data_IF_216354756381
#
_entry.id   IF_216354756381
#
_cell.length_a   1.000
_cell.length_b   1.000
_cell.length_c   1.000
_cell.angle_alpha   90.00
_cell.angle_beta   90.00
_cell.angle_gamma   90.00
#
_symmetry.space_group_name_H-M   'P 1'
#
loop_
_entity.id
_entity.type
_entity.pdbx_description
1 polymer ?
#
# COMPACT_ATOMS: atom_id res chain seq x y z
N UNK A 1 27.07 8.87 -16.01
CA UNK A 1 27.78 7.92 -15.12
C UNK A 1 27.04 6.20 -14.70
N UNK A 2 27.44 5.26 -15.18
CA UNK A 2 26.71 4.05 -14.93
C UNK A 2 25.93 3.53 -13.49
N UNK A 3 24.55 3.13 -13.55
CA UNK A 3 23.96 2.39 -12.50
C UNK A 3 24.44 2.03 -11.48
N UNK A 4 25.69 1.14 -11.51
CA UNK A 4 26.76 0.46 -10.43
C UNK A 4 27.21 1.32 -10.27
N UNK A 5 28.44 2.55 -11.25
CA UNK A 5 29.09 3.93 -10.28
C UNK A 5 28.08 4.32 -9.43
N UNK A 6 27.40 5.16 -9.80
CA UNK A 6 25.95 5.62 -9.19
C UNK A 6 25.51 5.09 -7.94
N UNK A 7 25.31 3.40 -7.74
CA UNK A 7 24.95 3.17 -6.69
C UNK A 7 25.92 2.76 -5.80
N UNK A 8 27.09 2.78 -5.97
CA UNK A 8 28.30 2.33 -5.35
C UNK A 8 28.82 3.43 -4.85
N UNK A 9 28.72 4.89 -5.48
CA UNK A 9 28.85 6.20 -4.77
C UNK A 9 27.82 6.25 -3.45
N UNK A 10 26.80 5.88 -3.58
CA UNK A 10 25.57 6.25 -3.00
C UNK A 10 26.21 5.14 -1.72
N UNK A 11 26.09 3.85 -1.63
CA UNK A 11 26.55 3.27 -0.92
C UNK A 11 28.12 3.61 -0.43
N UNK A 12 29.08 3.96 -0.87
CA UNK A 12 30.00 4.81 -0.09
C UNK A 12 30.00 5.81 0.70
N UNK A 13 28.79 6.74 0.39
CA UNK A 13 28.58 8.07 1.44
C UNK A 13 27.27 7.82 2.45
N UNK A 14 26.35 6.56 1.97
CA UNK A 14 25.20 5.92 3.06
C UNK A 14 24.94 4.70 3.69
N UNK A 15 26.23 4.26 2.85
CA UNK A 15 25.90 2.00 3.71
C UNK A 15 24.93 2.09 2.93
N UNK A 16 24.19 0.91 3.37
CA UNK A 16 22.87 0.04 2.81
C UNK A 16 21.95 0.65 2.86
N UNK A 17 21.94 1.50 4.18
CA UNK A 17 20.57 2.44 4.11
C UNK A 17 20.82 3.47 2.85
N UNK A 18 21.71 4.25 3.00
CA UNK A 18 21.51 5.25 1.32
C UNK A 18 21.05 4.42 0.32
N UNK A 19 22.05 3.25 0.12
CA UNK A 19 21.67 2.74 -1.23
C UNK A 19 20.26 2.31 -1.25
N UNK A 20 19.33 1.76 -0.27
CA UNK A 20 18.02 1.58 0.02
C UNK A 20 17.36 2.53 -0.38
N UNK A 21 17.12 3.90 0.26
CA UNK A 21 16.98 5.02 0.19
C UNK A 21 16.69 5.69 -1.04
N UNK A 22 18.08 5.35 -1.75
CA UNK A 22 18.00 6.32 -2.97
C UNK A 22 17.85 5.47 -4.60
N UNK A 23 17.68 4.12 -4.02
CA UNK A 23 16.93 2.66 -4.98
C UNK A 23 15.25 2.92 -5.07
N UNK A 24 14.99 3.30 -3.94
CA UNK A 24 13.68 3.66 -3.33
C UNK A 24 12.98 4.78 -4.27
N UNK A 25 13.72 5.96 -3.91
CA UNK A 25 13.59 6.97 -4.97
C UNK A 25 13.52 7.39 -6.45
N UNK A 26 14.74 6.34 -6.80
CA UNK A 26 14.83 6.01 -8.41
C UNK A 26 13.81 5.51 -8.41
N UNK A 27 13.13 3.99 -7.98
CA UNK A 27 12.01 3.67 -8.48
C UNK A 27 10.51 4.22 -8.77
N UNK A 28 10.60 5.11 -7.43
CA UNK A 28 9.37 6.05 -7.62
C UNK A 28 9.55 6.93 -8.68
N UNK A 29 10.80 6.88 -9.18
CA UNK A 29 10.44 7.71 -10.63
C UNK A 29 10.36 7.31 -11.96
N UNK A 30 10.36 5.75 -11.73
CA UNK A 30 10.21 4.89 -13.12
C UNK A 30 9.39 3.83 -12.86
N UNK A 31 8.39 4.11 -12.82
CA UNK A 31 7.47 3.01 -13.19
C UNK A 31 7.53 2.22 -13.85
N UNK A 32 7.89 2.46 -15.25
CA UNK A 32 8.15 0.69 -16.15
C UNK A 32 9.36 0.07 -15.27
N UNK A 33 10.20 0.45 -14.85
CA UNK A 33 11.17 -0.27 -14.30
C UNK A 33 10.81 -0.73 -13.02
N UNK A 34 9.86 -0.43 -11.78
CA UNK A 34 9.20 -0.86 -11.21
C UNK A 34 8.27 -2.30 -11.73
N UNK A 35 7.25 -1.52 -12.53
CA UNK A 35 6.66 -3.05 -13.91
C UNK A 35 7.35 -4.29 -14.23
N UNK A 36 8.49 -4.00 -14.66
CA UNK A 36 9.85 -4.64 -15.15
C UNK A 36 10.32 -5.88 -13.79
N UNK A 37 10.26 -5.18 -12.98
CA UNK A 37 10.72 -5.95 -11.89
C UNK A 37 9.63 -6.95 -10.95
N UNK A 38 8.70 -6.62 -11.07
CA UNK A 38 7.13 -7.19 -10.87
C UNK A 38 7.15 -8.40 -11.83
N UNK A 39 7.26 -8.40 -13.32
CA UNK A 39 7.28 -9.20 -14.05
C UNK A 39 8.15 -10.74 -14.01
N UNK A 40 9.58 -9.67 -13.82
CA UNK A 40 10.76 -10.64 -13.73
C UNK A 40 10.56 -11.85 -12.70
N UNK A 41 9.64 -11.26 -11.33
CA UNK A 41 9.75 -11.78 -10.45
C UNK A 41 8.16 -13.07 -10.29
N UNK A 42 7.58 -12.37 -10.91
CA UNK A 42 6.55 -13.58 -11.47
C UNK A 42 7.24 -14.66 -12.19
N UNK A 43 7.88 -14.38 -13.29
CA UNK A 43 8.53 -15.15 -14.15
C UNK A 43 9.64 -16.46 -13.35
N UNK A 44 10.01 -15.55 -12.58
CA UNK A 44 11.09 -16.50 -11.23
C UNK A 44 10.12 -17.41 -10.55
N UNK A 45 9.06 -17.32 -10.25
CA UNK A 45 7.96 -17.72 -9.35
C UNK A 45 7.47 -19.11 -9.99
N UNK A 46 6.40 -18.31 -11.27
CA UNK A 46 6.57 -19.72 -12.37
C UNK A 46 6.97 -20.49 -12.39
N UNK A 47 8.34 -20.07 -13.43
CA UNK A 47 9.41 -20.77 -14.09
C UNK A 47 10.37 -21.66 -13.04
N UNK A 48 10.63 -20.90 -12.25
CA UNK A 48 11.92 -21.48 -10.95
C UNK A 48 11.46 -22.15 -9.85
N UNK A 49 10.25 -21.35 -9.59
CA UNK A 49 9.67 -22.04 -7.97
C UNK A 49 8.03 -22.87 -8.58
N UNK A 50 7.89 -23.05 -9.64
CA UNK A 50 6.66 -24.07 -10.00
C UNK A 50 5.12 -23.55 -9.72
N UNK A 51 5.18 -22.14 -9.25
CA UNK A 51 4.11 -21.64 -8.82
C UNK A 51 2.86 -21.52 -9.85
N UNK A 52 2.16 -22.27 -9.75
CA UNK A 52 0.64 -21.61 -11.16
C UNK A 52 -0.61 -21.59 -10.79
N UNK A 53 -0.62 -21.02 -9.30
CA UNK A 53 -1.69 -19.99 -8.66
C UNK A 53 -1.19 -18.39 -8.49
N UNK A 54 -0.95 -17.93 -9.49
CA UNK A 54 -0.39 -16.86 -9.27
C UNK A 54 -1.48 -15.78 -9.80
N UNK A 55 -1.58 -14.50 -8.53
CA UNK A 55 -2.62 -13.51 -8.74
C UNK A 55 -1.75 -12.73 -9.88
N UNK A 56 -3.16 -11.97 -10.54
CA UNK A 56 -2.09 -10.66 -11.15
C UNK A 56 -1.74 -9.72 -10.21
N UNK A 57 -0.49 -9.13 -9.92
CA UNK A 57 0.17 -8.04 -9.14
C UNK A 57 -0.78 -6.92 -9.16
N UNK A 58 -1.23 -6.24 -10.13
CA UNK A 58 -1.97 -4.87 -10.44
C UNK A 58 -3.33 -5.28 -10.88
N UNK A 59 -3.94 -6.55 -10.34
CA UNK A 59 -5.63 -6.29 -10.47
C UNK A 59 -5.68 -6.36 -8.49
N UNK A 60 -6.92 -5.31 -8.73
CA UNK A 60 -7.52 -5.01 -7.66
C UNK A 60 -8.57 -5.59 -7.13
N UNK A 61 -8.53 -5.62 -5.86
CA UNK A 61 -9.64 -7.03 -5.11
C UNK A 61 -10.08 -5.79 -4.27
N UNK A 62 -11.64 -6.33 -4.42
CA UNK A 62 -12.64 -5.21 -3.90
C UNK A 62 -12.98 -5.94 -2.03
N UNK A 63 -12.41 -4.98 -1.32
CA UNK A 63 -13.00 -5.54 0.22
C UNK A 63 -13.47 -4.83 0.89
N UNK A 64 -14.20 -4.96 2.34
CA UNK A 64 -14.88 -4.74 3.30
C UNK A 64 -13.66 -3.60 3.96
N UNK A 65 -13.38 -2.08 4.02
CA UNK A 65 -12.51 -1.51 4.71
C UNK A 65 -12.12 -1.70 6.12
N UNK A 66 -12.99 -2.29 6.65
CA UNK A 66 -13.50 -2.94 8.49
C UNK A 66 -12.71 -4.14 8.42
N UNK A 67 -12.58 -4.79 7.47
CA UNK A 67 -11.70 -6.02 7.47
C UNK A 67 -10.34 -5.72 7.86
N UNK A 68 -9.58 -4.70 7.14
CA UNK A 68 -8.31 -4.14 7.67
C UNK A 68 -7.97 -3.76 9.20
N UNK A 69 -7.45 -4.22 10.29
CA UNK A 69 -7.01 -3.67 11.41
C UNK A 69 -6.10 -3.67 11.72
N UNK A 70 -5.01 -4.24 11.20
CA UNK A 70 -3.72 -4.46 11.30
C UNK A 70 -3.04 -3.94 9.94
N UNK A 71 -1.75 -3.16 10.78
CA UNK A 71 -0.78 -2.60 9.29
C UNK A 71 0.62 -2.47 9.72
N UNK A 72 1.24 -3.35 8.80
CA UNK A 72 3.09 -3.37 8.29
C UNK A 72 3.07 -2.51 7.71
N UNK A 73 4.36 -1.54 8.45
CA UNK A 73 4.81 -0.40 7.18
C UNK A 73 6.20 -0.51 6.62
N UNK A 74 7.03 -1.53 6.97
CA UNK A 74 8.38 -2.31 6.60
C UNK A 74 8.36 -2.69 5.43
N UNK A 75 6.49 -3.11 5.27
CA UNK A 75 6.99 -3.56 3.72
C UNK A 75 6.65 -2.63 2.36
N UNK A 76 7.70 -2.81 1.85
CA UNK A 76 7.80 -1.74 0.90
C UNK A 76 6.75 -1.85 -0.34
N UNK A 77 5.38 -1.38 -0.54
CA UNK A 77 4.54 -1.23 -1.42
C UNK A 77 5.25 -1.09 -3.08
N UNK A 78 6.34 -1.10 -3.40
CA UNK A 78 6.76 -0.77 -4.64
C UNK A 78 7.45 -2.11 -4.82
N UNK A 79 8.59 -2.10 -4.36
CA UNK A 79 9.73 -3.00 -4.37
C UNK A 79 9.07 -4.33 -3.82
N UNK A 80 8.51 -4.43 -2.98
CA UNK A 80 7.52 -6.15 -2.41
C UNK A 80 6.73 -6.41 -3.07
N UNK A 81 6.15 -5.68 -4.33
CA UNK A 81 4.87 -5.84 -4.94
C UNK A 81 4.90 -7.28 -5.95
N UNK A 82 3.99 -8.18 -5.68
CA UNK A 82 4.24 -9.29 -6.37
C UNK A 82 5.08 -10.37 -5.65
N UNK A 83 5.38 -9.81 -4.48
CA UNK A 83 6.47 -10.75 -3.54
C UNK A 83 5.66 -12.53 -2.98
N UNK A 84 6.65 -13.33 -3.18
CA UNK A 84 5.85 -14.43 -1.73
C UNK A 84 7.01 -14.60 -0.80
N UNK A 85 6.64 -14.48 0.54
CA UNK A 85 7.49 -14.06 1.68
C UNK A 85 7.37 -14.98 2.64
N UNK A 86 8.05 -15.53 3.04
CA UNK A 86 8.14 -16.77 4.38
C UNK A 86 8.26 -15.63 5.72
N UNK A 87 8.38 -16.27 6.74
CA UNK A 87 9.01 -15.85 7.99
C UNK A 87 7.31 -15.17 9.07
N UNK A 88 7.60 -13.52 9.87
CA UNK A 88 6.48 -13.69 10.70
C UNK A 88 6.36 -11.94 10.66
N UNK A 89 6.66 -11.47 9.09
CA UNK A 89 6.46 -9.72 8.64
C UNK A 89 5.22 -9.69 9.09
N UNK A 90 3.95 -10.43 8.90
CA UNK A 90 2.71 -11.08 8.91
C UNK A 90 2.11 -10.44 10.62
N UNK A 91 2.66 -11.12 11.57
CA UNK A 91 2.98 -11.12 12.46
C UNK A 91 3.68 -9.48 12.97
N UNK A 92 4.43 -9.12 12.76
CA UNK A 92 4.78 -7.38 13.42
C UNK A 92 4.04 -6.36 12.79
N UNK A 93 2.64 -6.60 13.48
CA UNK A 93 2.06 -5.58 13.05
C UNK A 93 1.54 -4.72 14.16
N UNK A 94 0.68 -3.32 13.68
CA UNK A 94 0.16 -2.64 14.82
C UNK A 94 -0.84 -1.92 13.87
N UNK A 95 -2.09 -1.81 15.03
CA UNK A 95 -3.23 -1.29 14.95
C UNK A 95 -3.26 -0.22 13.72
N UNK A 96 -3.82 -0.35 12.88
CA UNK A 96 -3.57 0.71 11.89
C UNK A 96 -4.36 2.32 12.36
N UNK A 97 -5.37 1.89 12.85
CA UNK A 97 -6.29 2.98 14.11
C UNK A 97 -5.18 3.85 14.72
N UNK A 98 -4.25 3.24 15.37
CA UNK A 98 -3.56 3.89 16.35
C UNK A 98 -2.03 4.85 15.24
N UNK A 99 -2.43 5.03 13.84
CA UNK A 99 -1.51 5.53 13.58
C UNK A 99 -2.14 6.96 13.77
N UNK A 100 -0.85 7.77 13.91
CA UNK A 100 -0.97 9.35 13.39
C UNK A 100 -1.94 10.03 12.29
N UNK A 101 -1.86 9.49 11.25
CA UNK A 101 -2.19 9.50 10.12
C UNK A 101 -4.05 9.29 10.15
N UNK A 102 -4.13 7.93 10.59
CA UNK A 102 -5.53 7.86 11.23
C UNK A 102 -5.97 8.69 12.05
N UNK A 103 -5.74 8.75 12.86
CA UNK A 103 -6.00 9.41 14.11
C UNK A 103 -6.41 11.28 13.51
N UNK A 104 -5.41 11.91 12.61
CA UNK A 104 -5.62 13.12 12.43
C UNK A 104 -7.17 13.13 10.99
N UNK A 105 -7.24 12.54 10.59
CA UNK A 105 -8.60 11.99 9.57
C UNK A 105 -9.80 12.32 10.64
N UNK A 106 -9.45 11.21 11.53
CA UNK A 106 -10.73 11.02 12.76
C UNK A 106 -10.87 12.23 13.53
N UNK A 107 -10.17 12.47 13.78
CA UNK A 107 -9.90 14.31 14.87
C UNK A 107 -10.29 15.14 13.62
N UNK A 108 -10.18 15.45 12.62
CA UNK A 108 -10.91 16.05 11.78
C UNK A 108 -12.61 15.77 11.18
N UNK A 109 -12.82 15.00 10.97
CA UNK A 109 -14.08 14.80 9.88
C UNK A 109 -15.20 14.02 10.96
N UNK A 110 -14.99 13.61 12.25
CA UNK A 110 -15.62 12.76 13.29
C UNK A 110 -15.83 13.75 14.25
N UNK A 111 -14.70 14.44 15.04
CA UNK A 111 -14.55 15.55 15.68
C UNK A 111 -14.42 16.76 15.74
N UNK A 112 -14.72 17.27 14.63
CA UNK A 112 -15.25 18.51 14.06
C UNK A 112 -13.89 19.20 14.26
N UNK A 113 -12.51 18.63 14.64
CA UNK A 113 -11.25 19.69 14.54
C UNK A 113 -10.63 20.83 13.75
N UNK A 114 -10.31 21.38 13.61
CA UNK A 114 -9.21 22.33 12.75
C UNK A 114 -8.24 21.36 12.69
N UNK A 115 -7.58 21.79 11.18
CA UNK A 115 -6.10 20.70 11.17
C UNK A 115 -5.47 21.13 12.09
N UNK A 116 -4.84 22.12 12.43
CA UNK A 116 -3.74 23.02 13.37
C UNK A 116 -3.98 22.22 14.92
N UNK A 117 -5.60 21.46 15.15
CA UNK A 117 -5.80 21.15 16.73
C UNK A 117 -5.61 19.99 16.46
N UNK A 118 -5.19 19.25 15.73
CA UNK A 118 -5.16 17.69 14.98
C UNK A 118 -3.56 17.58 15.28
N UNK A 119 -3.39 16.24 16.09
CA UNK A 119 -2.11 15.86 16.94
C UNK A 119 -0.79 16.25 15.57
N UNK A 120 -1.26 15.62 14.14
CA UNK A 120 -0.60 15.73 13.03
C UNK A 120 0.16 16.89 13.27
N UNK A 121 -0.58 17.88 13.36
CA UNK A 121 -0.27 19.26 12.53
C UNK A 121 1.22 19.65 13.42
N UNK A 122 1.36 19.52 14.57
CA UNK A 122 2.43 20.02 15.37
C UNK A 122 3.65 18.90 15.30
N UNK A 123 3.30 17.75 14.65
CA UNK A 123 4.46 16.55 14.39
C UNK A 123 5.33 17.06 12.87
N UNK A 124 4.05 17.33 12.07
CA UNK A 124 4.47 17.87 10.78
C UNK A 124 4.84 19.08 10.70
N UNK A 125 5.06 20.01 11.75
CA UNK A 125 6.00 21.39 11.96
C UNK A 125 7.03 21.45 12.21
N UNK A 126 7.12 20.10 13.35
CA UNK A 126 8.06 19.87 14.17
C UNK A 126 9.12 19.49 13.31
N UNK A 127 8.85 18.29 12.64
CA UNK A 127 9.38 17.45 11.01
C UNK A 127 9.83 18.58 10.14
N UNK A 128 8.75 19.49 9.75
CA UNK A 128 9.62 20.95 8.60
C UNK A 128 10.56 21.60 9.53
N UNK A 129 10.65 21.61 10.47
CA UNK A 129 11.90 22.80 11.38
C UNK A 129 12.75 22.18 11.60
N UNK A 130 12.78 20.56 12.42
CA UNK A 130 14.20 20.10 12.46
C UNK A 130 14.43 19.13 11.54
N UNK A 131 13.40 18.22 10.58
CA UNK A 131 14.06 17.70 9.22
C UNK A 131 14.28 18.32 8.16
N UNK A 132 13.86 19.76 7.76
CA UNK A 132 13.84 20.40 6.77
C UNK A 132 12.27 20.01 5.63
N UNK A 133 11.54 18.83 5.64
CA UNK A 133 10.66 18.06 5.24
C UNK A 133 9.92 17.34 6.21
N UNK A 134 8.57 17.56 5.71
CA UNK A 134 7.78 16.09 6.03
C UNK A 134 6.43 15.83 5.49
N UNK A 135 6.47 14.86 4.87
CA UNK A 135 5.41 14.10 3.88
C UNK A 135 5.32 15.23 2.39
N UNK A 136 6.22 15.48 2.33
CA UNK A 136 6.57 16.26 0.68
C UNK A 136 6.07 17.85 0.88
N UNK A 137 6.04 17.88 2.34
CA UNK A 137 5.64 19.62 2.94
C UNK A 137 7.17 20.61 3.15
N UNK A 138 7.26 21.47 2.59
CA UNK A 138 8.52 22.04 3.23
C UNK A 138 8.29 23.72 4.06
N UNK A 139 7.39 23.98 4.12
CA UNK A 139 6.96 24.90 4.99
C UNK A 139 5.41 24.63 5.37
N UNK A 140 5.11 25.88 6.19
CA UNK A 140 3.56 25.07 6.79
C UNK A 140 2.63 25.71 5.29
N UNK A 141 2.51 26.73 4.50
CA UNK A 141 2.14 26.91 3.27
C UNK A 141 1.63 25.62 2.93
N UNK A 142 2.89 24.85 2.80
CA UNK A 142 2.30 23.51 2.33
C UNK A 142 1.43 22.72 2.38
N UNK A 143 1.47 22.91 4.26
CA UNK A 143 1.07 22.13 4.85
C UNK A 143 -1.00 22.27 4.63
N UNK A 144 -0.93 23.75 4.48
CA UNK A 144 -2.33 24.51 4.51
C UNK A 144 -2.88 24.09 3.55
N UNK A 145 -1.99 23.29 2.16
CA UNK A 145 -2.42 23.58 0.68
C UNK A 145 -2.91 21.88 0.31
N UNK A 146 -1.95 20.75 1.78
CA UNK A 146 -2.31 19.51 2.22
C UNK A 146 -3.28 19.35 2.68
N UNK A 147 -3.88 19.85 3.39
CA UNK A 147 -5.36 19.88 4.47
C UNK A 147 -6.50 20.43 3.38
N UNK A 148 -6.59 21.17 2.77
CA UNK A 148 -7.28 21.93 1.49
C UNK A 148 -7.59 20.53 0.66
N UNK A 149 -6.23 19.63 0.08
CA UNK A 149 -6.65 18.45 -0.86
C UNK A 149 -7.13 17.47 0.09
N UNK A 150 -6.59 17.57 1.50
CA UNK A 150 -7.39 16.23 2.57
C UNK A 150 -9.01 16.20 2.70
N UNK A 151 -9.57 17.45 2.65
CA UNK A 151 -10.98 18.19 2.73
C UNK A 151 -11.73 18.20 1.56
N UNK A 152 -11.00 18.36 0.32
CA UNK A 152 -11.82 17.90 -1.06
C UNK A 152 -11.61 16.08 -1.31
N UNK A 153 -10.43 15.82 -0.66
CA UNK A 153 -10.74 14.44 -1.06
C UNK A 153 -11.73 13.71 -0.05
N UNK A 154 -11.97 14.24 1.43
CA UNK A 154 -13.15 13.30 2.06
C UNK A 154 -14.13 13.85 1.30
N UNK A 155 -14.74 15.24 0.69
CA UNK A 155 -16.07 15.60 0.43
C UNK A 155 -16.36 14.67 -0.71
N UNK A 156 -15.57 14.10 -1.60
CA UNK A 156 -15.01 13.63 -3.26
C UNK A 156 -15.66 11.96 -2.43
N UNK A 157 -15.11 11.51 -1.48
CA UNK A 157 -15.41 10.21 -1.47
C UNK A 157 -16.74 10.20 -0.24
N UNK A 158 -17.20 10.62 0.49
CA UNK A 158 -18.64 10.81 1.12
C UNK A 158 -19.81 11.12 -0.24
N UNK A 159 -19.56 11.57 -1.22
CA UNK A 159 -20.35 11.86 -1.81
C UNK A 159 -20.89 11.10 -3.40
N UNK A 160 -19.36 10.33 -3.79
CA UNK A 160 -19.23 9.29 -4.80
C UNK A 160 -18.66 8.07 -4.33
N UNK A 161 -18.38 7.97 -3.07
CA UNK A 161 -17.68 6.84 -3.00
C UNK A 161 -16.07 6.46 -3.78
N UNK A 162 -15.65 5.84 -3.11
CA UNK A 162 -14.23 5.52 -3.77
C UNK A 162 -14.12 4.86 -4.66
N UNK A 163 -13.15 5.54 -5.95
CA UNK A 163 -12.68 5.56 -7.46
C UNK A 163 -11.37 5.52 -7.56
N UNK A 164 -10.63 4.26 -7.65
CA UNK A 164 -9.26 4.17 -8.00
C UNK A 164 -9.06 4.59 -9.25
N UNK A 165 -9.62 4.89 -9.86
CA UNK A 165 -9.50 5.17 -11.59
C UNK A 165 -9.57 6.93 -11.60
N UNK A 166 -9.56 7.55 -10.54
CA UNK A 166 -9.85 8.92 -10.47
C UNK A 166 -8.56 9.40 -9.50
N UNK A 167 -7.91 10.14 -10.32
CA UNK A 167 -6.76 11.32 -9.72
C UNK A 167 -7.66 12.29 -9.12
N UNK A 168 -7.12 11.99 -7.64
CA UNK A 168 -7.20 12.72 -6.74
C UNK A 168 -6.90 13.41 -6.32
N UNK A 169 -6.81 15.23 -6.03
CA UNK A 169 -6.19 16.39 -6.06
C UNK A 169 -5.22 15.76 -4.92
N UNK A 170 -3.58 16.09 -5.12
CA UNK A 170 -2.65 15.32 -3.99
C UNK A 170 -2.44 13.79 -4.22
N UNK A 171 -2.99 13.18 -5.28
CA UNK A 171 -1.89 12.11 -5.63
C UNK A 171 -0.88 12.51 -6.31
N UNK A 172 0.48 11.58 -6.56
CA UNK A 172 1.30 11.29 -6.37
C UNK A 172 1.83 11.62 -7.92
N UNK A 173 1.89 12.75 -8.63
CA UNK A 173 1.99 13.15 -10.05
C UNK A 173 3.08 12.40 -10.49
N UNK A 174 4.30 11.77 -9.92
CA UNK A 174 5.34 11.14 -10.20
C UNK A 174 5.13 9.31 -10.11
N UNK A 175 4.19 9.16 -9.82
CA UNK A 175 4.08 7.90 -9.80
C UNK A 175 2.75 7.33 -10.98
N UNK A 176 2.52 6.55 -11.46
CA UNK A 176 1.70 6.22 -12.46
C UNK A 176 0.27 5.72 -11.72
N UNK A 177 -0.65 6.19 -12.01
CA UNK A 177 -2.12 6.07 -11.24
C UNK A 177 -2.40 4.40 -10.42
N UNK A 178 -2.03 3.36 -11.42
CA UNK A 178 -2.03 2.13 -10.96
C UNK A 178 -1.35 1.34 -9.99
N UNK A 179 -0.30 1.98 -9.58
CA UNK A 179 0.78 1.94 -8.60
C UNK A 179 0.42 3.08 -7.43
N UNK A 180 -0.33 4.02 -7.64
CA UNK A 180 -0.96 4.53 -5.97
C UNK A 180 -2.11 4.43 -5.38
N UNK A 181 -2.26 2.91 -5.29
CA UNK A 181 -3.77 2.64 -4.66
C UNK A 181 -3.17 2.24 -3.62
N UNK A 182 -4.73 1.44 -2.67
CA UNK A 182 -4.31 1.25 -1.18
C UNK A 182 -3.97 -0.04 -1.16
N UNK A 183 -2.91 -0.26 -0.91
CA UNK A 183 -1.84 -1.15 -0.69
C UNK A 183 -2.00 -2.01 0.77
N UNK A 184 -2.26 -3.12 0.44
CA UNK A 184 -2.22 -4.69 1.27
C UNK A 184 -1.50 -5.63 1.42
N UNK A 185 -1.22 -6.20 2.18
CA UNK A 185 -0.39 -7.78 2.08
C UNK A 185 -1.04 -9.02 2.72
N UNK A 186 -1.17 -10.08 2.43
CA UNK A 186 -2.18 -11.05 2.94
C UNK A 186 -1.11 -11.87 3.66
N UNK A 187 -1.31 -12.29 5.21
CA UNK A 187 -0.63 -12.71 5.75
C UNK A 187 -0.89 -14.59 5.94
N UNK A 188 0.06 -14.85 7.07
CA UNK A 188 -0.06 -16.71 6.66
C UNK A 188 -1.72 -17.18 6.95
N UNK A 189 -2.56 -16.77 7.65
CA UNK A 189 -3.64 -16.99 7.67
C UNK A 189 -5.04 -16.37 6.64
N UNK A 190 -4.74 -15.64 6.06
CA UNK A 190 -5.31 -14.64 5.33
C UNK A 190 -5.88 -13.61 5.61
N UNK A 191 -5.32 -12.97 6.70
CA UNK A 191 -5.41 -11.74 6.87
C UNK A 191 -4.90 -10.34 6.77
N UNK A 192 -5.54 -9.46 6.18
CA UNK A 192 -5.55 -8.47 5.46
C UNK A 192 -4.64 -7.32 6.25
N UNK A 193 -3.14 -6.91 5.61
CA UNK A 193 -2.90 -6.00 6.42
C UNK A 193 -2.41 -4.75 5.78
N UNK A 194 -2.70 -3.61 6.05
CA UNK A 194 -2.04 -2.41 5.66
C UNK A 194 -1.02 -2.49 5.35
N UNK A 195 -0.04 -2.22 4.20
CA UNK A 195 1.38 -2.06 4.03
C UNK A 195 1.50 -0.61 3.34
N UNK A 196 0.59 -0.04 3.17
CA UNK A 196 1.07 1.84 2.38
C UNK A 196 0.44 2.03 1.30
N UNK A 197 0.56 2.97 0.77
CA UNK A 197 -0.35 3.64 -0.42
C UNK A 197 -1.91 4.25 0.14
N UNK A 198 -2.44 5.55 -0.52
CA UNK A 198 -3.57 6.12 -0.25
C UNK A 198 -3.81 6.03 1.28
N UNK A 199 -2.76 6.44 2.38
CA UNK A 199 -3.45 6.84 4.15
C UNK A 199 -4.63 7.24 3.84
N UNK A 200 -4.27 8.56 3.52
CA UNK A 200 -5.53 9.51 3.69
C UNK A 200 -6.96 8.56 3.17
N UNK A 201 -6.88 8.25 1.96
CA UNK A 201 -8.21 7.01 1.12
C UNK A 201 -8.25 6.21 1.91
N UNK A 202 -7.45 5.37 2.10
CA UNK A 202 -8.02 4.71 3.31
C UNK A 202 -8.36 5.10 4.91
N UNK A 203 -8.04 6.10 5.39
CA UNK A 203 -8.00 6.28 6.43
C UNK A 203 -9.59 6.58 6.45
N UNK A 204 -10.67 7.81 5.61
CA UNK A 204 -11.23 8.24 4.97
C UNK A 204 -12.31 7.21 4.67
N UNK A 205 -12.16 6.17 3.97
CA UNK A 205 -13.08 5.20 3.68
C UNK A 205 -13.60 4.38 5.20
N UNK A 206 -12.71 4.33 6.53
CA UNK A 206 -13.12 3.72 7.01
C UNK A 206 -13.77 4.47 8.18
N UNK A 207 -13.90 6.09 7.95
CA UNK A 207 -14.46 6.60 9.27
C UNK A 207 -15.85 7.03 8.34
N UNK A 208 -15.88 7.08 6.89
CA UNK A 208 -17.48 6.79 6.41
C UNK A 208 -18.15 5.72 6.46
N UNK A 209 -17.37 4.35 6.51
CA UNK A 209 -17.83 3.11 6.60
C UNK A 209 -18.36 2.59 5.39
N UNK A 210 -17.84 2.65 4.41
CA UNK A 210 -17.63 2.55 3.18
C UNK A 210 -18.00 0.63 3.43
N UNK A 211 -18.81 -0.14 2.37
CA UNK A 211 -19.35 -1.15 2.22
C UNK A 211 -17.84 -1.83 1.70
N UNK A 212 -17.27 -1.42 0.64
CA UNK A 212 -16.09 -2.06 -0.64
C UNK A 212 -15.06 -0.66 -0.49
N UNK A 213 -13.91 -1.57 -0.77
CA UNK A 213 -12.86 -0.35 -1.69
C UNK A 213 -11.96 -1.49 -2.21
N UNK A 214 -11.32 -0.98 -3.69
CA UNK A 214 -10.52 -1.47 -4.45
C UNK A 214 -8.78 -1.30 -3.49
N UNK A 215 -8.49 -2.53 -3.69
CA UNK A 215 -7.20 -2.43 -2.70
C UNK A 215 -6.18 -3.68 -3.68
N UNK A 216 -4.66 -2.71 -3.50
CA UNK A 216 -3.66 -4.17 -4.65
C UNK A 216 -2.92 -4.69 -3.22
N UNK A 217 -2.77 -5.78 -3.57
CA UNK A 217 -2.17 -7.21 -3.29
C UNK A 217 -0.38 -7.06 -3.35
N UNK A 218 0.05 -6.13 -2.27
CA UNK A 218 1.96 -6.31 -2.51
C UNK A 218 2.26 -7.79 -2.16
N UNK A 219 2.23 -8.41 -1.08
CA UNK A 219 2.48 -8.95 -0.57
C UNK A 219 2.08 -10.31 -0.21
N UNK A 220 2.23 -11.45 -0.53
CA UNK A 220 1.81 -12.83 -0.44
C UNK A 220 2.72 -13.31 0.87
N UNK A 221 1.80 -13.89 1.94
CA UNK A 221 2.66 -15.20 2.81
C UNK A 221 3.19 -16.38 2.13
N UNK A 222 4.16 -17.02 2.02
CA UNK A 222 4.43 -18.08 1.95
C UNK A 222 3.23 -19.19 1.93
N UNK A 223 2.59 -19.38 3.19
CA UNK A 223 1.70 -20.17 3.36
C UNK A 223 0.54 -20.05 2.54
N UNK A 224 -0.40 -19.00 2.56
CA UNK A 224 -0.94 -18.62 1.55
C UNK A 224 -0.88 -18.63 0.55
N UNK A 225 -0.09 -18.59 -0.44
CA UNK A 225 0.12 -18.68 -1.77
C UNK A 225 0.12 -20.29 -1.81
N UNK A 226 0.54 -21.40 -1.07
CA UNK A 226 0.55 -22.71 -0.96
C UNK A 226 -0.78 -23.40 -0.99
N UNK A 227 -1.58 -22.02 -0.05
CA UNK A 227 -3.18 -22.36 0.21
C UNK A 227 -3.49 -21.91 -1.67
N UNK A 228 -3.40 -20.81 -2.17
CA UNK A 228 -3.77 -20.96 -3.48
C UNK A 228 -3.82 -22.20 -4.12
N UNK A 229 -2.19 -22.40 -4.34
CA UNK A 229 -1.94 -23.65 -5.07
C UNK A 229 -2.88 -24.91 -4.92
N UNK A 230 -3.36 -24.98 -3.75
CA UNK A 230 -3.94 -26.38 -3.38
C UNK A 230 -5.29 -26.40 -4.00
N UNK A 231 -5.85 -24.71 -3.75
CA UNK A 231 -7.38 -24.20 -4.50
C UNK A 231 -7.37 -24.65 -5.98
N UNK A 232 -6.55 -24.19 -6.57
CA UNK A 232 -6.21 -23.86 -7.62
C UNK A 232 -6.43 -25.88 -8.16
N UNK A 233 -5.85 -26.57 -7.52
CA UNK A 233 -5.14 -27.90 -7.93
C UNK A 233 -6.45 -28.59 -7.45
N UNK A 234 -7.99 -27.99 -7.35
CA UNK A 234 -9.14 -28.76 -7.09
C UNK A 234 -9.10 -29.04 -5.30
N UNK A 235 -8.12 -28.38 -4.16
CA UNK A 235 -8.74 -28.26 -3.11
C UNK A 235 -10.13 -27.65 -3.17
N UNK A 236 -11.04 -28.33 -2.12
CA UNK A 236 -12.38 -27.45 -1.39
C UNK A 236 -12.39 -27.45 -0.03
N UNK A 237 -11.51 -26.45 0.31
CA UNK A 237 -11.41 -25.58 1.15
C UNK A 237 -12.60 -24.67 1.60
N UNK A 238 -13.47 -24.85 2.27
CA UNK A 238 -14.45 -24.23 3.00
C UNK A 238 -14.56 -22.58 3.18
N UNK A 239 -13.63 -22.21 3.40
CA UNK A 239 -13.04 -20.70 3.22
C UNK A 239 -12.47 -20.03 2.01
N UNK A 240 -12.15 -20.70 0.88
CA UNK A 240 -11.49 -20.77 -0.49
C UNK A 240 -12.80 -19.71 -0.87
N UNK A 241 -14.18 -19.38 -0.88
CA UNK A 241 -15.49 -19.17 -1.57
C UNK A 241 -15.58 -17.61 -1.06
N UNK A 242 -15.13 -17.69 0.36
CA UNK A 242 -15.25 -15.85 0.72
C UNK A 242 -14.04 -15.41 0.87
N UNK A 243 -13.10 -15.50 0.67
CA UNK A 243 -11.75 -14.49 0.65
C UNK A 243 -11.05 -14.46 -0.54
N UNK A 244 -11.35 -12.97 -0.80
CA UNK A 244 -11.43 -12.21 -1.92
C UNK A 244 -10.24 -12.21 -3.05
N UNK A 245 -9.22 -12.61 -2.47
CA UNK A 245 -7.84 -13.02 -2.70
C UNK A 245 -8.32 -14.56 -3.54
N UNK A 246 -9.28 -15.36 -3.46
CA UNK A 246 -9.14 -17.02 -4.54
C UNK A 246 -10.29 -16.39 -5.51
N UNK A 247 -10.99 -15.11 -5.87
CA UNK A 247 -11.60 -14.93 -6.91
C UNK A 247 -11.06 -15.27 -7.99
N UNK A 248 -9.85 -15.14 -8.50
CA UNK A 248 -9.69 -15.19 -9.88
C UNK A 248 -9.19 -17.03 -10.16
N UNK A 249 -9.02 -17.26 -8.94
CA UNK A 249 -8.94 -19.03 -9.29
C UNK A 249 -9.43 -19.79 -9.14
N UNK A 250 -11.03 -19.34 -8.26
CA UNK A 250 -12.20 -19.98 -8.29
C UNK A 250 -13.35 -19.48 -9.86
N UNK A 251 -12.99 -18.54 -10.40
CA UNK A 251 -14.05 -18.38 -11.40
C UNK A 251 -13.37 -18.90 -12.53
N UNK A 252 -12.31 -19.25 -13.00
CA UNK A 252 -11.35 -20.46 -13.46
C UNK A 252 -11.94 -21.52 -13.91
N UNK A 253 -11.96 -21.95 -12.16
CA UNK A 253 -12.33 -23.91 -11.99
C UNK A 253 -13.71 -24.06 -11.99
N UNK A 254 -14.82 -23.03 -12.80
CA UNK A 254 -16.13 -23.16 -12.81
C UNK A 254 -16.34 -23.25 -14.95
N UNK A 255 -16.46 -23.94 -15.22
CA UNK A 255 -16.87 -24.01 -16.70
C UNK A 255 -18.10 -23.36 -16.65
#
# INVERSE_FOLDING_TARGET
>A
MSLVARARSVFDAGGLYGLISSTRAYLTHHPALVRSLIFARHTYYRCLKGYNALADPFELIEIDPNNITMANREIDKYLASGAIRGGNWDRQTQPYERSLKYRSVEQRFCHEKEWEETDIHDELCRRIETEGEADGCYSISDLERRYERIDQLYKSIKEHGYDPSQNYDGADTRIETSLDQICVSIGRDGELIFCGGGNHRFSIAKILDLDAIPVRVVVRHRKWQRKREKIANGAHEIDATVHPDFQDIISQSYP
#
